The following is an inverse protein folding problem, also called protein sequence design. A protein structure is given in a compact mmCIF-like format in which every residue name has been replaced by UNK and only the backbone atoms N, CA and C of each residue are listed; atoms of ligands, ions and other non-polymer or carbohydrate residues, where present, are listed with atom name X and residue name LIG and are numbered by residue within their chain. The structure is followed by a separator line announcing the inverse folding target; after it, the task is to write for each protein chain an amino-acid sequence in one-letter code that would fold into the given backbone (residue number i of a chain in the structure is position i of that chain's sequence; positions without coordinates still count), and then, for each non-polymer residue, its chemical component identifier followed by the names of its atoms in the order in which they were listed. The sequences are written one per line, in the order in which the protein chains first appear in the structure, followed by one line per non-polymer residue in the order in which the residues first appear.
data_IF_237856101022
#
_entry.id   IF_237856101022
#
_cell.length_a   1.000
_cell.length_b   1.000
_cell.length_c   1.000
_cell.angle_alpha   90.00
_cell.angle_beta   90.00
_cell.angle_gamma   90.00
#
_symmetry.space_group_name_H-M   'P 1'
#
loop_
_entity.id
_entity.type
_entity.pdbx_description
1 polymer ?
#
# COMPACT_ATOMS: atom_id res chain seq x y z
N UNK A 1 -21.02 -28.85 -23.66
CA UNK A 1 -20.24 -27.83 -22.74
C UNK A 1 -19.75 -27.87 -21.92
N UNK A 2 -19.43 -28.29 -21.01
CA UNK A 2 -19.44 -28.69 -19.43
C UNK A 2 -19.33 -27.62 -18.50
N UNK A 3 -20.77 -28.01 -17.84
CA UNK A 3 -21.08 -27.04 -17.34
C UNK A 3 -20.02 -26.40 -15.82
N UNK A 4 -19.65 -25.37 -15.94
CA UNK A 4 -18.74 -24.44 -14.91
C UNK A 4 -19.40 -24.30 -13.49
N UNK A 5 -19.74 -25.07 -12.80
CA UNK A 5 -20.50 -25.43 -11.14
C UNK A 5 -20.24 -24.41 -10.68
N UNK A 6 -19.22 -23.78 -10.49
CA UNK A 6 -18.60 -22.19 -9.87
C UNK A 6 -19.21 -21.25 -10.70
N UNK A 7 -19.49 -20.81 -11.63
CA UNK A 7 -20.35 -19.69 -12.54
C UNK A 7 -21.91 -19.98 -12.29
N UNK A 8 -22.04 -21.37 -11.79
CA UNK A 8 -23.83 -21.31 -11.39
C UNK A 8 -24.16 -21.21 -10.10
N UNK A 9 -23.13 -21.21 -9.25
CA UNK A 9 -23.47 -20.91 -7.86
C UNK A 9 -23.55 -19.45 -8.03
N UNK A 10 -22.12 -19.10 -8.36
CA UNK A 10 -22.03 -17.13 -8.70
C UNK A 10 -23.29 -16.50 -8.81
N UNK A 11 -24.23 -17.18 -10.24
CA UNK A 11 -25.54 -16.55 -10.78
C UNK A 11 -26.59 -16.73 -10.28
N UNK A 12 -26.69 -18.12 -9.24
CA UNK A 12 -27.55 -18.31 -8.83
C UNK A 12 -27.65 -17.77 -6.99
N UNK A 13 -26.71 -17.29 -6.32
CA UNK A 13 -26.63 -16.75 -5.12
C UNK A 13 -26.27 -15.39 -4.94
N UNK A 14 -25.46 -14.88 -5.81
CA UNK A 14 -25.29 -13.60 -5.98
C UNK A 14 -26.55 -12.57 -6.71
N UNK A 15 -27.07 -12.20 -5.62
CA UNK A 15 -27.73 -11.59 -5.80
C UNK A 15 -28.11 -10.00 -6.03
N UNK A 16 -26.88 -9.82 -5.69
CA UNK A 16 -26.44 -7.84 -5.63
C UNK A 16 -25.15 -7.70 -5.83
N UNK A 17 -24.41 -6.71 -6.66
CA UNK A 17 -22.90 -6.86 -6.84
C UNK A 17 -22.59 -4.95 -6.17
N UNK A 18 -22.13 -5.10 -5.15
CA UNK A 18 -22.27 -4.10 -3.95
C UNK A 18 -20.17 -4.40 -4.10
N UNK A 19 -19.76 -3.44 -3.61
CA UNK A 19 -18.48 -2.80 -2.62
C UNK A 19 -18.81 -3.64 -1.41
N UNK A 20 -17.48 -4.80 -1.41
CA UNK A 20 -17.60 -5.06 -0.28
C UNK A 20 -16.99 -4.66 0.48
N UNK A 21 -17.04 -4.48 1.98
CA UNK A 21 -16.19 -3.63 3.10
C UNK A 21 -15.25 -4.33 3.20
N UNK A 22 -15.19 -5.67 3.13
CA UNK A 22 -13.82 -6.72 4.14
C UNK A 22 -12.11 -5.89 2.73
N UNK A 23 -12.77 -5.43 1.59
CA UNK A 23 -11.81 -5.36 0.70
C UNK A 23 -11.20 -3.62 0.96
N UNK A 24 -10.76 -3.04 1.76
CA UNK A 24 -9.79 -1.68 1.63
C UNK A 24 -9.62 -1.83 0.26
N UNK A 25 -9.87 -0.96 -0.63
CA UNK A 25 -9.40 -0.30 -1.84
C UNK A 25 -8.59 1.18 -1.91
N UNK A 26 -8.18 1.20 -0.52
CA UNK A 26 -7.51 2.59 -0.63
C UNK A 26 -6.21 2.46 -1.89
N UNK A 27 -6.12 3.68 -1.95
CA UNK A 27 -5.07 4.11 -3.09
C UNK A 27 -3.63 3.72 -2.59
N UNK A 28 -3.13 3.75 -1.15
CA UNK A 28 -1.93 2.47 -0.16
C UNK A 28 -2.27 1.21 -0.88
N UNK A 29 -2.95 0.50 -0.62
CA UNK A 29 -3.40 -0.80 -0.96
C UNK A 29 -3.04 -0.88 -2.39
N UNK A 30 -3.57 -0.19 -3.17
CA UNK A 30 -3.65 -0.53 -4.87
C UNK A 30 -1.78 -0.24 -5.26
N UNK A 31 -1.11 0.68 -4.45
CA UNK A 31 -0.42 1.29 -4.75
C UNK A 31 1.01 -0.37 -4.56
N UNK A 32 0.69 -0.84 -2.92
CA UNK A 32 1.28 -1.98 -3.12
C UNK A 32 0.98 -3.04 -3.19
N UNK A 33 0.09 -3.38 -4.25
CA UNK A 33 -0.40 -4.51 -5.08
C UNK A 33 0.33 -4.32 -6.10
N UNK A 34 0.63 -3.17 -6.91
CA UNK A 34 1.37 -2.61 -8.20
C UNK A 34 2.75 -2.89 -7.56
N UNK A 35 3.35 -2.70 -6.72
CA UNK A 35 4.56 -2.69 -6.09
C UNK A 35 5.12 -4.16 -5.91
N UNK A 36 4.12 -5.16 -5.53
CA UNK A 36 4.20 -5.99 -5.15
C UNK A 36 4.21 -6.75 -6.46
N UNK A 37 3.41 -6.85 -7.58
CA UNK A 37 3.55 -7.33 -8.62
C UNK A 37 4.46 -6.72 -10.09
N UNK A 38 5.58 -5.62 -9.52
CA UNK A 38 6.54 -5.02 -10.07
C UNK A 38 6.01 -4.15 -11.62
N UNK A 39 4.81 -3.79 -11.25
CA UNK A 39 3.61 -3.02 -12.37
C UNK A 39 3.29 -1.78 -11.51
N UNK A 40 4.08 -1.18 -10.62
CA UNK A 40 3.95 0.08 -10.35
C UNK A 40 3.98 1.20 -11.05
N UNK A 41 3.19 2.29 -11.31
CA UNK A 41 2.98 2.77 -12.10
C UNK A 41 2.77 4.07 -12.07
N UNK A 42 4.39 4.24 -12.04
CA UNK A 42 4.95 5.96 -11.74
C UNK A 42 4.71 6.72 -13.46
N UNK A 43 4.52 7.52 -12.81
CA UNK A 43 4.26 8.61 -13.90
C UNK A 43 5.75 9.35 -14.74
N UNK A 44 6.84 8.74 -14.13
CA UNK A 44 7.97 9.65 -14.45
C UNK A 44 8.30 8.30 -15.45
N UNK A 45 7.94 6.89 -15.50
CA UNK A 45 8.12 6.19 -16.33
C UNK A 45 7.25 5.92 -17.73
N UNK A 46 5.83 6.24 -17.31
CA UNK A 46 4.74 7.06 -18.19
C UNK A 46 5.25 8.56 -19.36
N UNK A 47 6.05 9.03 -18.51
CA UNK A 47 6.14 10.27 -19.07
C UNK A 47 7.34 10.20 -20.01
N UNK A 48 8.19 9.16 -20.31
CA UNK A 48 9.27 8.24 -21.52
C UNK A 48 8.19 8.39 -22.18
N UNK A 49 7.17 8.18 -22.61
CA UNK A 49 6.32 7.66 -23.81
C UNK A 49 5.26 7.96 -24.10
N UNK A 50 4.73 8.92 -23.01
CA UNK A 50 3.38 9.94 -23.31
C UNK A 50 4.17 11.13 -23.33
N UNK A 51 3.36 12.44 -22.98
CA UNK A 51 3.64 13.81 -22.95
C UNK A 51 2.29 13.78 -21.45
N UNK A 52 3.12 13.42 -20.44
CA UNK A 52 2.26 14.14 -19.20
C UNK A 52 3.00 14.25 -18.07
N UNK A 53 2.05 15.21 -17.14
CA UNK A 53 2.75 15.40 -16.41
C UNK A 53 3.45 15.09 -15.28
N UNK A 54 4.70 15.13 -14.47
CA UNK A 54 5.43 14.50 -13.98
C UNK A 54 5.15 14.36 -12.73
N UNK A 55 4.43 15.53 -12.41
CA UNK A 55 3.97 15.50 -10.90
C UNK A 55 2.80 14.33 -10.46
N UNK A 56 3.05 14.24 -8.84
CA UNK A 56 2.17 13.17 -8.29
C UNK A 56 1.43 13.25 -8.80
N UNK A 57 0.18 12.40 -8.15
CA UNK A 57 -1.13 12.11 -8.19
C UNK A 57 -2.01 12.61 -6.87
N UNK A 58 -1.56 12.26 -5.86
CA UNK A 58 -1.54 12.63 -4.50
C UNK A 58 -1.62 13.37 -3.87
N UNK A 59 0.01 13.96 -4.11
CA UNK A 59 0.27 14.77 -3.15
C UNK A 59 0.69 16.56 -4.30
N UNK A 60 0.80 16.16 -5.76
CA UNK A 60 0.84 17.27 -6.69
C UNK A 60 2.09 18.25 -6.63
N UNK A 61 2.92 17.78 -5.91
CA UNK A 61 4.27 18.89 -5.29
C UNK A 61 5.19 18.59 -5.96
N UNK A 62 5.60 17.49 -5.90
CA UNK A 62 6.88 16.29 -6.28
C UNK A 62 6.59 15.87 -7.54
N UNK A 63 7.45 15.61 -8.50
CA UNK A 63 7.68 14.72 -9.64
C UNK A 63 7.88 13.42 -8.71
N UNK A 64 6.44 12.22 -9.48
CA UNK A 64 6.51 10.80 -8.74
C UNK A 64 7.98 9.95 -9.01
N UNK A 65 8.69 10.10 -7.78
CA UNK A 65 10.00 9.34 -8.13
C UNK A 65 9.69 8.25 -7.06
N UNK A 66 10.08 7.10 -7.14
CA UNK A 66 10.53 5.77 -6.29
C UNK A 66 10.65 6.28 -4.63
N UNK A 67 11.76 7.26 -4.53
CA UNK A 67 11.88 7.68 -3.29
C UNK A 67 10.92 8.89 -2.93
N UNK A 68 10.05 10.11 -3.67
CA UNK A 68 9.23 10.49 -2.99
C UNK A 68 7.66 9.41 -2.94
N UNK A 69 7.76 8.60 -3.62
CA UNK A 69 6.62 7.54 -3.12
C UNK A 69 6.83 6.94 -1.88
N UNK A 70 8.18 6.38 -1.61
CA UNK A 70 8.40 5.46 -0.50
C UNK A 70 8.54 6.70 0.86
N UNK A 71 9.02 7.89 0.67
CA UNK A 71 9.76 8.39 1.56
C UNK A 71 9.44 9.79 2.31
N UNK A 72 8.60 10.81 0.94
CA UNK A 72 8.55 11.43 0.97
C UNK A 72 6.98 12.14 0.48
N UNK A 73 6.01 10.96 0.18
CA UNK A 73 4.91 11.52 0.08
C UNK A 73 3.69 11.60 1.06
N UNK A 74 3.27 12.64 1.49
CA UNK A 74 2.65 12.54 2.76
C UNK A 74 1.38 12.64 2.38
N UNK A 75 0.92 12.40 0.85
CA UNK A 75 -0.66 12.16 0.55
C UNK A 75 -0.92 10.46 0.76
N UNK A 76 0.03 9.89 0.71
CA UNK A 76 0.26 8.29 1.28
C UNK A 76 0.79 8.09 2.54
N UNK A 77 1.10 8.82 3.27
CA UNK A 77 1.19 8.98 5.11
C UNK A 77 0.39 8.61 5.46
N UNK A 78 -0.23 7.20 6.60
CA UNK A 78 -1.62 7.29 6.89
C UNK A 78 -1.40 8.19 7.93
N UNK A 79 -3.08 8.54 8.08
CA UNK A 79 -3.55 9.57 9.07
C UNK A 79 -3.25 8.54 10.54
N UNK A 80 -2.53 9.43 10.94
CA UNK A 80 -2.24 8.73 12.48
C UNK A 80 -3.56 8.85 12.99
N UNK A 81 -3.85 7.96 13.65
CA UNK A 81 -5.15 7.87 14.87
C UNK A 81 -4.87 9.03 15.62
N UNK A 82 -5.78 9.57 15.87
CA UNK A 82 -5.90 11.05 16.71
C UNK A 82 -5.42 10.41 18.65
N UNK A 83 -4.04 10.78 19.08
CA UNK A 83 -3.44 10.69 19.98
C UNK A 83 -2.18 10.09 19.82
N UNK A 84 -2.07 9.27 18.61
CA UNK A 84 -0.99 8.80 18.38
C UNK A 84 0.26 9.43 17.52
N UNK A 85 1.17 9.84 18.27
CA UNK A 85 2.53 10.46 17.61
C UNK A 85 3.59 9.27 17.43
N UNK A 86 3.42 8.24 17.05
CA UNK A 86 4.44 7.70 16.51
C UNK A 86 3.86 6.40 15.87
N UNK A 87 4.28 5.99 14.48
CA UNK A 87 3.96 4.32 14.44
C UNK A 87 4.71 3.72 14.76
N UNK A 88 5.46 3.44 15.67
CA UNK A 88 6.39 2.64 16.60
C UNK A 88 5.54 1.36 16.82
N UNK A 89 4.03 2.00 17.60
CA UNK A 89 3.10 1.45 18.47
C UNK A 89 2.53 0.73 17.27
N UNK A 90 1.86 0.82 16.27
CA UNK A 90 1.10 0.02 15.41
C UNK A 90 1.36 -0.48 14.66
N UNK A 91 3.52 -0.53 14.30
CA UNK A 91 3.89 -1.30 13.74
C UNK A 91 4.48 -2.48 14.60
N UNK A 92 4.31 -2.39 15.91
CA UNK A 92 4.31 -3.49 16.93
C UNK A 92 6.00 -3.25 17.49
N UNK A 93 6.38 -2.53 17.02
CA UNK A 93 7.82 -2.08 17.50
C UNK A 93 7.80 -1.13 19.04
N UNK A 94 6.92 -0.89 19.89
CA UNK A 94 6.70 -0.66 20.86
C UNK A 94 6.56 -1.34 21.80
N UNK A 95 7.62 -0.92 23.03
CA UNK A 95 7.32 -2.57 23.92
C UNK A 95 6.21 -2.28 25.16
N UNK A 96 5.63 -2.88 26.03
CA UNK A 96 4.37 -2.79 26.62
C UNK A 96 4.91 -1.50 27.74
N UNK A 97 5.59 -0.79 27.76
CA UNK A 97 5.97 0.28 28.68
C UNK A 97 5.64 1.32 27.61
N UNK A 98 5.62 1.55 26.53
CA UNK A 98 5.57 2.17 25.28
C UNK A 98 6.76 2.55 24.49
N UNK A 99 8.14 2.80 25.15
CA UNK A 99 9.28 2.72 24.57
C UNK A 99 9.65 1.91 23.36
N UNK A 100 9.95 2.32 22.81
CA UNK A 100 10.52 1.70 20.86
C UNK A 100 11.74 0.48 21.37
N UNK A 101 11.14 -0.57 21.04
CA UNK A 101 12.09 -1.78 21.47
C UNK A 101 13.27 -2.31 20.25
N UNK A 102 13.84 -1.53 20.56
CA UNK A 102 15.40 -1.30 19.52
C UNK A 102 15.56 -2.86 19.35
N UNK A 103 15.68 -3.65 20.23
CA UNK A 103 15.83 -5.20 19.79
C UNK A 103 15.40 -5.64 18.57
N UNK A 104 14.31 -5.33 18.41
CA UNK A 104 12.46 -5.99 17.35
C UNK A 104 13.62 -5.20 16.00
N UNK A 105 13.69 -4.11 15.96
CA UNK A 105 14.41 -3.56 15.23
C UNK A 105 15.35 -3.95 14.32
N UNK A 106 16.63 -3.84 15.22
CA UNK A 106 18.05 -4.79 15.09
C UNK A 106 17.55 -6.06 14.53
N UNK A 107 16.61 -6.67 15.08
CA UNK A 107 16.56 -8.22 14.65
C UNK A 107 16.04 -8.46 13.27
N UNK A 108 15.05 -7.74 12.95
CA UNK A 108 14.48 -7.77 11.69
C UNK A 108 15.71 -6.65 10.45
N UNK A 109 16.31 -5.95 11.09
CA UNK A 109 17.33 -5.63 10.16
C UNK A 109 18.10 -6.69 9.20
N UNK A 110 18.56 -7.61 10.80
CA UNK A 110 19.47 -8.20 10.81
C UNK A 110 19.07 -9.84 9.81
N UNK A 111 17.97 -9.91 9.50
CA UNK A 111 17.02 -10.96 9.16
C UNK A 111 17.13 -10.96 7.98
N UNK A 112 17.30 -9.15 6.98
CA UNK A 112 17.23 -8.53 5.69
C UNK A 112 18.34 -8.83 5.16
N UNK A 113 19.77 -8.37 6.09
CA UNK A 113 20.74 -8.88 5.52
C UNK A 113 21.78 -10.16 4.90
N UNK A 114 20.91 -11.03 5.67
CA UNK A 114 21.61 -12.87 5.26
C UNK A 114 20.59 -12.85 3.53
N UNK A 115 20.24 -12.28 2.56
CA UNK A 115 19.87 -11.97 1.62
C UNK A 115 20.81 -11.50 0.86
#
# INVERSE_FOLDING_TARGET
MQEKSILTIYRSQKQDIRKENVFDNSLGRSLLFEARVGVLRMRTYRARFQETDRLYATCHNESETLEHLVLKCMGLCPSLPEGVMDLAGPLGFAADDGRMEEKRITVTKRRLEDR
#
